data_IF_664678659658
#
_entry.id   IF_664678659658
#
_cell.length_a   1.000
_cell.length_b   1.000
_cell.length_c   1.000
_cell.angle_alpha   90.00
_cell.angle_beta   90.00
_cell.angle_gamma   90.00
#
_symmetry.space_group_name_H-M   'P 1'
#
loop_
_entity.id
_entity.type
_entity.pdbx_description
1 polymer ?
#
# COMPACT_ATOMS: atom_id res chain seq x y z
N UNK A 1 19.82 -73.35 27.49
CA UNK A 1 20.47 -71.88 27.73
C UNK A 1 20.02 -71.23 26.79
N UNK A 2 19.22 -69.89 27.45
CA UNK A 2 17.96 -69.58 26.89
C UNK A 2 18.18 -67.97 25.55
N UNK A 3 17.67 -68.54 24.84
CA UNK A 3 17.90 -67.59 23.48
C UNK A 3 16.61 -66.32 23.69
N UNK A 4 17.63 -65.20 23.54
CA UNK A 4 16.67 -63.62 24.17
C UNK A 4 16.69 -62.62 22.84
N UNK A 5 15.58 -62.54 22.32
CA UNK A 5 14.77 -61.69 21.28
C UNK A 5 15.09 -60.30 21.42
N UNK A 6 15.72 -59.23 21.08
CA UNK A 6 14.95 -58.30 20.92
C UNK A 6 15.21 -57.04 19.28
N UNK A 7 14.48 -57.20 18.63
CA UNK A 7 13.74 -56.36 18.73
C UNK A 7 13.76 -54.39 17.99
N UNK A 8 14.18 -53.54 17.45
CA UNK A 8 13.94 -52.44 16.80
C UNK A 8 13.99 -51.20 17.33
N UNK A 9 14.58 -50.58 16.61
CA UNK A 9 14.20 -49.03 16.30
C UNK A 9 15.27 -48.60 15.15
N UNK A 10 14.74 -48.50 13.88
CA UNK A 10 15.26 -47.39 12.95
C UNK A 10 14.83 -45.65 13.10
N UNK A 11 16.02 -45.43 14.02
CA UNK A 11 16.16 -43.55 14.60
C UNK A 11 16.32 -43.14 12.89
N UNK A 12 15.14 -42.93 12.22
CA UNK A 12 15.49 -41.95 11.04
C UNK A 12 14.28 -40.87 11.29
N UNK A 13 15.41 -39.81 11.86
CA UNK A 13 14.21 -38.16 11.40
C UNK A 13 15.51 -37.15 12.51
N UNK A 14 15.53 -36.07 11.68
CA UNK A 14 15.25 -35.34 10.80
C UNK A 14 15.78 -34.13 10.67
N UNK A 15 16.62 -33.81 9.18
CA UNK A 15 17.38 -32.94 8.88
C UNK A 15 16.25 -31.91 8.84
N UNK A 16 15.73 -30.94 9.32
CA UNK A 16 15.14 -29.62 9.06
C UNK A 16 16.07 -29.05 8.39
N UNK A 17 15.88 -29.33 6.89
CA UNK A 17 15.93 -27.94 6.00
C UNK A 17 15.21 -26.65 6.47
N UNK A 18 16.57 -25.93 6.44
CA UNK A 18 16.32 -24.47 6.92
C UNK A 18 15.16 -24.14 5.26
N UNK A 19 14.07 -23.81 5.32
CA UNK A 19 13.59 -23.74 4.14
C UNK A 19 13.80 -21.94 4.19
N UNK A 20 15.45 -22.36 3.34
CA UNK A 20 15.92 -20.64 2.90
C UNK A 20 14.21 -20.19 1.88
N UNK A 21 13.97 -18.96 2.81
CA UNK A 21 12.49 -17.98 2.57
C UNK A 21 13.53 -17.37 1.01
N UNK A 22 12.94 -18.32 -0.09
CA UNK A 22 13.22 -17.51 -1.28
C UNK A 22 12.67 -16.39 -1.78
N UNK A 23 13.81 -15.03 -1.19
CA UNK A 23 13.65 -13.88 -1.76
C UNK A 23 12.76 -13.92 -2.64
N UNK A 24 11.79 -13.01 -2.74
CA UNK A 24 10.59 -13.37 -3.83
C UNK A 24 11.70 -12.30 -5.07
N UNK A 25 11.25 -13.31 -6.13
CA UNK A 25 12.33 -12.66 -7.48
C UNK A 25 10.87 -11.62 -7.73
N UNK A 26 11.74 -10.64 -8.66
CA UNK A 26 11.14 -9.36 -8.99
C UNK A 26 10.24 -10.18 -10.35
N UNK A 27 8.92 -9.79 -9.52
CA UNK A 27 7.65 -10.59 -10.20
C UNK A 27 6.65 -8.79 -11.45
N UNK A 28 6.76 -8.74 -11.74
CA UNK A 28 5.95 -7.76 -12.84
C UNK A 28 6.10 -6.03 -12.26
N UNK A 29 6.61 -5.38 -12.34
CA UNK A 29 6.85 -3.94 -11.87
C UNK A 29 5.30 -3.66 -12.19
N UNK A 30 5.08 -4.29 -10.55
CA UNK A 30 3.65 -3.08 -10.09
C UNK A 30 3.77 -1.37 -9.81
N UNK A 31 2.76 -0.63 -9.71
CA UNK A 31 2.51 0.88 -9.80
C UNK A 31 3.23 1.39 -8.01
N UNK A 32 3.21 -0.26 -7.14
CA UNK A 32 3.33 0.37 -5.96
C UNK A 32 3.98 -1.63 -5.57
N UNK A 33 4.93 -1.30 -4.46
CA UNK A 33 5.36 -3.15 -3.95
C UNK A 33 6.15 -3.18 -2.78
N UNK A 34 5.93 -3.42 -1.81
CA UNK A 34 6.08 -4.01 -0.58
C UNK A 34 8.34 -4.23 -1.13
N UNK A 35 8.78 -3.69 -0.72
CA UNK A 35 9.60 -3.91 -0.94
C UNK A 35 10.71 -4.17 1.00
N UNK A 36 11.83 -4.93 0.66
CA UNK A 36 12.75 -4.96 2.16
C UNK A 36 12.24 -6.13 3.21
N UNK A 37 13.26 -5.58 4.16
CA UNK A 37 12.54 -6.70 5.32
C UNK A 37 12.10 -5.88 6.44
N UNK A 38 11.06 -5.76 6.91
CA UNK A 38 10.57 -5.04 7.66
C UNK A 38 11.29 -5.15 9.24
N UNK A 39 11.86 -3.42 9.36
CA UNK A 39 12.22 -3.19 10.67
C UNK A 39 11.83 -2.88 11.83
N UNK A 40 12.41 -3.46 12.96
CA UNK A 40 11.95 -3.38 14.05
C UNK A 40 12.05 -1.78 14.92
N UNK A 41 11.24 -1.18 15.24
CA UNK A 41 11.28 0.18 15.67
C UNK A 41 9.99 0.49 16.42
N UNK A 42 10.68 1.73 17.49
CA UNK A 42 10.15 1.96 18.82
C UNK A 42 8.43 1.96 18.36
N UNK A 43 7.47 1.33 18.98
CA UNK A 43 6.55 1.27 18.57
C UNK A 43 5.71 0.62 17.36
N UNK A 44 6.31 -0.14 16.70
CA UNK A 44 6.33 -0.94 16.05
C UNK A 44 7.29 -1.30 14.82
N UNK A 45 7.23 -1.27 13.40
CA UNK A 45 7.55 -1.59 12.28
C UNK A 45 7.66 -0.66 11.35
N UNK A 46 9.08 -0.87 10.65
CA UNK A 46 9.21 0.27 9.48
C UNK A 46 9.09 -0.90 8.33
N UNK A 47 7.85 -0.17 7.68
CA UNK A 47 8.01 -1.00 6.13
C UNK A 47 8.53 -0.32 5.01
N UNK A 48 8.90 -0.59 4.12
CA UNK A 48 9.47 -0.02 3.11
C UNK A 48 8.92 -0.02 1.41
N UNK A 49 8.30 0.65 0.45
CA UNK A 49 7.57 0.64 -0.14
C UNK A 49 7.76 1.17 -1.34
N UNK A 50 8.44 0.62 -2.84
CA UNK A 50 8.71 0.62 -4.20
C UNK A 50 7.67 1.69 -5.24
N UNK A 51 7.59 2.76 -5.40
CA UNK A 51 6.71 3.40 -6.05
C UNK A 51 7.17 3.74 -7.68
N UNK A 52 6.35 3.59 -8.87
CA UNK A 52 6.53 3.73 -9.96
C UNK A 52 6.20 5.06 -10.28
N UNK A 53 7.00 5.63 -9.94
CA UNK A 53 6.91 7.50 -10.14
C UNK A 53 7.58 7.91 -12.02
N UNK A 54 7.94 6.93 -12.93
CA UNK A 54 8.12 6.91 -13.90
C UNK A 54 9.93 7.40 -14.36
N UNK A 55 10.49 6.97 -13.43
CA UNK A 55 11.70 7.48 -13.66
C UNK A 55 12.65 6.30 -13.37
N UNK A 56 13.96 6.23 -13.63
CA UNK A 56 14.55 5.55 -14.04
C UNK A 56 14.53 3.92 -13.31
N UNK A 57 14.51 4.78 -11.72
CA UNK A 57 14.40 3.97 -10.47
C UNK A 57 12.85 4.34 -9.65
N UNK A 58 12.43 2.96 -9.27
CA UNK A 58 11.21 3.50 -8.27
C UNK A 58 11.85 4.40 -7.40
N UNK A 59 10.48 5.24 -6.77
CA UNK A 59 10.58 5.93 -5.44
C UNK A 59 10.66 4.71 -3.94
N UNK A 60 11.46 5.17 -3.28
CA UNK A 60 11.32 4.10 -1.98
C UNK A 60 10.86 4.74 -1.04
N UNK A 61 9.78 4.67 -0.42
CA UNK A 61 9.17 5.24 0.96
C UNK A 61 9.23 4.25 2.12
N UNK A 62 9.60 4.88 3.72
CA UNK A 62 9.73 3.92 4.42
C UNK A 62 8.03 4.38 5.81
N UNK A 63 7.11 3.82 5.83
CA UNK A 63 6.11 4.33 6.43
C UNK A 63 6.31 3.24 7.91
N UNK A 64 5.46 3.72 9.31
CA UNK A 64 6.04 3.30 10.61
C UNK A 64 4.32 2.59 10.62
N UNK A 65 4.36 1.21 10.86
CA UNK A 65 2.80 0.46 10.84
C UNK A 65 3.47 -0.16 12.61
N UNK A 66 1.81 0.09 13.39
CA UNK A 66 2.02 -0.75 14.52
C UNK A 66 2.24 -2.65 14.38
N UNK A 67 2.54 -2.84 15.11
CA UNK A 67 3.46 -4.48 15.25
C UNK A 67 1.97 -5.07 15.05
N UNK A 68 0.56 -5.20 15.23
CA UNK A 68 -0.61 -5.81 14.65
C UNK A 68 -0.97 -5.80 13.31
N UNK A 69 -0.75 -5.11 12.43
CA UNK A 69 -1.36 -4.29 11.43
C UNK A 69 -0.07 -5.00 10.21
N UNK A 70 -1.23 -5.28 9.15
CA UNK A 70 -0.53 -5.48 7.94
C UNK A 70 -0.77 -4.61 7.19
N UNK A 71 0.39 -4.39 6.41
CA UNK A 71 0.61 -3.52 4.96
C UNK A 71 -0.32 -4.34 3.46
N UNK A 72 -1.57 -3.79 2.97
CA UNK A 72 -1.66 -3.92 1.93
C UNK A 72 -1.47 -3.53 1.05
N UNK A 73 -0.90 -3.83 -0.18
CA UNK A 73 -0.41 -2.99 -1.70
C UNK A 73 -1.79 -3.06 -2.56
N UNK A 74 -2.68 -2.29 -3.02
CA UNK A 74 -3.62 -2.62 -4.09
C UNK A 74 -2.99 -1.48 -5.13
N UNK A 75 -3.22 -2.06 -5.99
CA UNK A 75 -3.12 -1.34 -7.35
C UNK A 75 -5.06 -1.97 -8.05
N UNK A 76 -4.95 -0.29 -8.74
CA UNK A 76 -6.70 -0.46 -9.37
C UNK A 76 -6.98 0.44 -10.39
N UNK A 77 -7.30 0.19 -11.32
CA UNK A 77 -7.45 0.95 -13.06
C UNK A 77 -8.71 1.81 -11.77
N UNK A 78 -9.08 2.99 -12.57
CA UNK A 78 -10.30 4.12 -12.38
C UNK A 78 -11.62 3.48 -13.22
N UNK A 79 -12.73 3.58 -12.47
CA UNK A 79 -13.15 3.75 -11.26
C UNK A 79 -12.90 3.23 -10.19
N UNK A 80 -12.73 3.57 -9.24
CA UNK A 80 -12.27 2.64 -7.68
C UNK A 80 -13.00 1.91 -7.22
N UNK A 81 -14.12 2.52 -7.03
CA UNK A 81 -15.12 2.07 -6.50
C UNK A 81 -15.20 1.78 -4.89
N UNK A 82 -14.06 3.05 -4.23
CA UNK A 82 -14.05 3.01 -2.59
C UNK A 82 -15.06 4.26 -1.94
N UNK A 83 -15.36 4.06 -1.26
CA UNK A 83 -15.60 4.93 -0.40
C UNK A 83 -14.85 5.35 0.70
N UNK A 84 -14.44 6.90 1.06
CA UNK A 84 -13.66 7.09 1.67
C UNK A 84 -14.53 7.97 3.25
N UNK A 85 -13.99 7.68 4.49
CA UNK A 85 -14.70 8.91 5.73
C UNK A 85 -12.91 9.09 6.10
N UNK A 86 -12.95 9.93 6.88
CA UNK A 86 -11.99 10.54 7.76
C UNK A 86 -12.49 10.18 9.12
N UNK A 87 -11.80 9.86 9.93
CA UNK A 87 -11.98 9.56 11.48
C UNK A 87 -10.48 10.59 12.02
N UNK A 88 -10.72 11.47 13.39
CA UNK A 88 -9.70 11.98 14.11
C UNK A 88 -9.56 11.07 15.37
N UNK A 89 -8.51 10.99 15.36
CA UNK A 89 -7.76 10.32 16.57
C UNK A 89 -7.01 10.88 17.58
N UNK A 90 -7.27 11.83 18.39
CA UNK A 90 -6.36 12.82 19.28
C UNK A 90 -6.06 13.66 18.03
N UNK A 91 -4.68 13.63 17.66
CA UNK A 91 -4.18 14.80 17.30
C UNK A 91 -4.06 14.53 15.46
N UNK A 92 -4.04 13.16 15.59
CA UNK A 92 -4.27 12.61 14.59
C UNK A 92 -5.37 12.41 13.20
N UNK A 93 -5.38 12.83 11.97
CA UNK A 93 -6.18 12.22 11.15
C UNK A 93 -5.84 11.20 10.29
N UNK A 94 -7.16 9.94 10.72
CA UNK A 94 -6.84 9.06 9.63
C UNK A 94 -7.83 8.42 8.34
N UNK A 95 -7.68 7.90 7.25
CA UNK A 95 -8.48 7.86 6.14
C UNK A 95 -8.27 6.85 6.07
N UNK A 96 -9.84 6.38 6.24
CA UNK A 96 -10.05 4.70 5.98
C UNK A 96 -11.10 4.58 5.14
N UNK A 97 -11.10 3.46 4.45
CA UNK A 97 -12.40 2.72 4.07
C UNK A 97 -13.57 2.07 4.77
N UNK A 98 -14.60 3.16 3.94
CA UNK A 98 -15.92 2.96 4.41
C UNK A 98 -16.82 2.24 3.98
N UNK A 99 -17.09 2.20 2.54
CA UNK A 99 -17.57 1.25 1.70
C UNK A 99 -16.63 1.07 0.78
N UNK A 100 -17.35 -0.30 0.42
CA UNK A 100 -16.58 -0.83 -1.20
C UNK A 100 -17.70 -0.77 -2.43
N UNK A 101 -17.69 -0.58 -3.17
CA UNK A 101 -19.01 -0.82 -3.85
C UNK A 101 -18.57 -2.00 -4.66
N UNK A 102 -19.83 -3.28 -4.51
CA UNK A 102 -19.91 -4.81 -5.22
C UNK A 102 -19.41 -4.82 -6.64
N UNK A 103 -18.66 -5.52 -6.67
CA UNK A 103 -17.72 -5.68 -8.19
C UNK A 103 -16.74 -5.23 -8.67
N UNK A 104 -16.47 -3.69 -7.90
CA UNK A 104 -15.62 -2.85 -8.37
C UNK A 104 -14.30 -3.37 -8.45
N UNK A 105 -13.43 -2.67 -9.09
CA UNK A 105 -12.12 -2.59 -9.55
C UNK A 105 -11.04 -2.81 -8.01
N UNK A 106 -11.58 -2.04 -7.11
CA UNK A 106 -10.89 -2.06 -6.01
C UNK A 106 -11.44 -3.30 -5.31
N UNK A 107 -12.49 -3.69 -5.12
CA UNK A 107 -12.93 -4.87 -4.29
C UNK A 107 -11.64 -6.18 -4.85
N UNK A 108 -12.01 -6.06 -6.72
CA UNK A 108 -11.07 -7.10 -7.02
C UNK A 108 -9.55 -7.43 -6.99
N UNK A 109 -9.27 -5.62 -6.49
CA UNK A 109 -8.22 -5.86 -5.92
C UNK A 109 -7.53 -5.88 -4.17
N UNK A 110 -8.28 -6.33 -3.77
CA UNK A 110 -8.32 -6.83 -2.59
C UNK A 110 -8.37 -5.94 -1.09
N UNK A 111 -8.68 -4.92 -1.49
CA UNK A 111 -9.49 -3.60 -0.63
C UNK A 111 -10.25 -4.19 0.17
N UNK A 112 -10.65 -4.01 1.45
CA UNK A 112 -11.83 -4.29 2.65
C UNK A 112 -12.34 -3.21 3.57
N UNK A 113 -13.23 -3.01 3.63
CA UNK A 113 -14.00 -1.95 4.64
C UNK A 113 -13.18 -1.89 5.87
N UNK A 114 -12.63 -0.51 6.40
CA UNK A 114 -11.43 -0.39 7.78
C UNK A 114 -10.31 -0.23 7.29
N UNK A 115 -9.84 -0.65 6.17
CA UNK A 115 -8.60 -0.37 5.75
C UNK A 115 -8.64 1.15 6.01
N UNK A 116 -7.15 1.61 6.49
CA UNK A 116 -6.36 2.98 6.96
C UNK A 116 -5.29 3.12 5.46
N UNK A 117 -6.20 4.02 4.66
CA UNK A 117 -4.93 4.57 4.04
C UNK A 117 -4.10 4.90 4.34
N UNK A 118 -2.92 4.93 4.02
CA UNK A 118 -1.31 5.33 4.51
C UNK A 118 -0.45 5.82 3.10
N UNK A 119 -0.95 5.92 2.12
CA UNK A 119 -0.33 6.29 1.21
C UNK A 119 -0.82 6.09 -0.23
N UNK A 120 -1.04 6.67 -1.28
CA UNK A 120 -1.31 7.23 -2.61
C UNK A 120 -0.49 7.15 -3.83
N UNK A 121 -0.03 6.90 -5.12
CA UNK A 121 0.03 7.41 -5.76
C UNK A 121 -0.47 8.79 -6.20
N UNK A 122 -0.48 9.33 -6.92
CA UNK A 122 -0.62 11.31 -6.89
C UNK A 122 0.11 11.93 -8.81
N UNK A 123 -0.54 12.93 -9.00
CA UNK A 123 0.34 13.45 -10.20
C UNK A 123 0.55 14.86 -9.64
N UNK A 124 1.50 15.27 -9.24
CA UNK A 124 1.90 16.73 -9.03
C UNK A 124 2.33 17.89 -10.48
N UNK A 125 2.32 18.92 -10.54
CA UNK A 125 2.61 19.81 -11.10
C UNK A 125 4.04 21.03 -10.52
N UNK A 126 4.95 19.88 -10.91
CA UNK A 126 6.41 20.62 -10.54
C UNK A 126 7.14 21.78 -11.44
N UNK A 127 7.29 22.61 -10.94
CA UNK A 127 7.93 23.90 -11.50
C UNK A 127 9.69 23.13 -11.92
N UNK A 128 10.28 23.69 -12.95
CA UNK A 128 11.78 23.25 -13.17
C UNK A 128 12.44 24.83 -11.90
N UNK A 129 13.74 23.84 -11.51
CA UNK A 129 14.18 24.96 -10.82
C UNK A 129 14.42 26.23 -11.47
N UNK A 130 14.15 27.72 -10.68
CA UNK A 130 14.50 29.02 -11.11
C UNK A 130 15.80 29.06 -11.13
N UNK A 131 16.57 28.89 -12.82
CA UNK A 131 17.68 29.99 -12.94
C UNK A 131 17.63 31.06 -13.02
N UNK A 132 18.44 31.71 -11.87
CA UNK A 132 18.31 33.19 -11.35
C UNK A 132 18.65 34.21 -12.40
N UNK A 133 19.55 33.39 -13.54
CA UNK A 133 20.18 34.06 -14.68
C UNK A 133 19.90 34.53 -15.92
N UNK A 134 18.54 34.05 -15.73
CA UNK A 134 17.74 34.11 -17.04
C UNK A 134 16.07 34.42 -16.86
N UNK A 135 15.92 35.51 -16.88
CA UNK A 135 14.42 36.26 -16.36
C UNK A 135 13.39 36.04 -17.77
N UNK A 136 14.27 36.02 -18.68
CA UNK A 136 13.43 35.45 -20.05
C UNK A 136 12.94 34.53 -20.61
N UNK A 137 12.68 33.58 -19.61
CA UNK A 137 11.68 31.98 -19.51
C UNK A 137 11.15 31.52 -18.29
N UNK A 138 9.58 32.07 -18.77
CA UNK A 138 8.78 31.28 -16.86
C UNK A 138 9.55 29.78 -17.05
N UNK A 139 9.39 29.23 -15.91
CA UNK A 139 10.10 28.04 -15.75
C UNK A 139 9.07 26.96 -15.90
N UNK A 140 9.64 26.29 -17.12
CA UNK A 140 8.48 24.91 -17.23
C UNK A 140 7.65 24.14 -16.62
N UNK A 141 6.08 24.03 -16.09
CA UNK A 141 5.97 23.34 -15.34
C UNK A 141 5.40 22.12 -15.65
N UNK A 142 5.46 21.08 -15.40
CA UNK A 142 5.41 19.15 -15.57
C UNK A 142 4.64 18.56 -14.61
N UNK A 143 3.69 17.79 -15.70
CA UNK A 143 2.87 16.96 -14.67
C UNK A 143 3.47 15.55 -14.25
N UNK A 144 4.31 15.29 -13.16
CA UNK A 144 4.91 14.36 -13.04
C UNK A 144 4.33 12.73 -12.06
N UNK A 145 4.29 11.77 -12.11
CA UNK A 145 4.01 11.17 -11.36
C UNK A 145 4.71 10.77 -9.72
N UNK A 146 3.99 11.18 -8.56
CA UNK A 146 4.68 11.08 -7.38
C UNK A 146 3.81 9.92 -6.71
N UNK A 147 4.48 10.16 -5.25
CA UNK A 147 3.38 9.03 -4.33
C UNK A 147 3.05 10.72 -3.17
N UNK A 148 1.62 10.35 -2.35
CA UNK A 148 1.52 11.17 -1.21
C UNK A 148 1.15 10.54 -0.14
N UNK A 149 1.81 10.74 0.91
CA UNK A 149 1.49 10.03 2.87
C UNK A 149 0.38 11.21 3.17
N UNK A 150 -0.66 9.69 3.24
CA UNK A 150 -2.27 10.21 3.67
C UNK A 150 -2.21 10.59 5.42
N UNK A 151 -0.97 10.08 6.26
CA UNK A 151 -1.24 10.04 7.59
C UNK A 151 -0.71 11.44 7.82
N UNK A 152 -2.04 11.95 8.62
CA UNK A 152 -1.96 13.43 9.42
C UNK A 152 -2.60 14.30 8.28
N UNK A 153 -2.69 13.78 7.17
CA UNK A 153 -3.46 14.85 5.60
C UNK A 153 -4.71 15.22 6.34
N UNK A 154 -5.07 16.04 5.63
CA UNK A 154 -6.89 16.63 5.52
C UNK A 154 -7.38 15.49 4.59
N UNK A 155 -8.86 15.25 4.57
CA UNK A 155 -9.43 14.07 3.82
C UNK A 155 -9.61 14.88 2.26
N UNK A 156 -9.31 16.03 2.28
CA UNK A 156 -9.54 17.27 0.92
C UNK A 156 -8.57 16.97 0.37
N UNK A 157 -7.44 17.35 0.69
CA UNK A 157 -6.30 16.80 0.04
C UNK A 157 -5.70 15.36 -0.23
N UNK A 158 -6.55 14.55 0.44
CA UNK A 158 -5.73 12.99 -0.29
C UNK A 158 -7.31 12.71 -1.15
N UNK A 159 -8.02 13.51 -1.40
CA UNK A 159 -8.76 13.23 -2.13
C UNK A 159 -8.64 13.59 -3.72
N UNK A 160 -8.10 15.20 -3.41
CA UNK A 160 -7.64 15.64 -4.51
C UNK A 160 -6.26 14.67 -5.34
N UNK A 161 -5.50 14.02 -3.87
CA UNK A 161 -4.11 13.18 -4.83
C UNK A 161 -4.50 12.40 -5.31
N UNK A 162 -5.71 11.71 -5.31
CA UNK A 162 -6.24 10.59 -5.77
C UNK A 162 -6.94 10.78 -7.14
N UNK A 163 -8.04 11.90 -7.19
CA UNK A 163 -8.19 12.70 -8.15
C UNK A 163 -7.33 13.00 -9.45
N UNK A 164 -6.18 13.65 -9.18
CA UNK A 164 -4.92 13.96 -9.65
C UNK A 164 -4.76 13.46 -11.06
N UNK A 165 -4.79 11.51 -10.64
CA UNK A 165 -4.68 10.81 -11.94
C UNK A 165 -5.41 10.83 -13.25
N UNK A 166 -6.65 11.81 -13.05
CA UNK A 166 -7.31 12.79 -14.53
C UNK A 166 -6.40 13.05 -14.88
N UNK A 167 -5.22 13.82 -14.57
CA UNK A 167 -4.66 14.55 -15.58
C UNK A 167 -3.17 14.03 -16.37
N UNK A 168 -3.18 14.08 -17.72
CA UNK A 168 -2.07 13.51 -18.11
C UNK A 168 -0.61 14.19 -17.66
N UNK A 169 0.15 13.31 -17.37
CA UNK A 169 1.66 13.51 -17.26
C UNK A 169 2.71 13.87 -18.72
N UNK A 170 3.55 14.56 -18.11
CA UNK A 170 4.47 14.57 -19.40
C UNK A 170 5.25 14.00 -18.87
N UNK A 171 5.69 13.04 -20.06
CA UNK A 171 6.68 11.97 -20.36
C UNK A 171 7.60 12.30 -21.30
N UNK A 172 8.56 11.99 -21.70
CA UNK A 172 9.69 12.27 -23.00
C UNK A 172 9.47 11.93 -23.90
N UNK A 173 8.46 11.00 -24.03
CA UNK A 173 7.91 10.22 -24.98
C UNK A 173 6.47 10.89 -25.60
N UNK A 174 5.72 11.97 -24.87
CA UNK A 174 4.35 12.98 -24.72
C UNK A 174 4.08 12.64 -23.79
N UNK A 175 2.60 13.22 -23.71
CA UNK A 175 1.44 12.93 -22.75
C UNK A 175 0.35 11.96 -22.40
N UNK A 176 0.83 11.18 -21.47
CA UNK A 176 0.10 9.96 -21.29
C UNK A 176 -0.64 10.16 -20.16
N UNK A 177 -2.29 9.46 -20.19
CA UNK A 177 -3.15 8.95 -18.57
C UNK A 177 -2.72 8.21 -18.01
N UNK A 178 -2.67 8.15 -16.62
CA UNK A 178 -2.51 7.49 -15.95
C UNK A 178 -3.56 6.66 -15.05
N UNK A 179 -4.05 5.17 -15.67
CA UNK A 179 -4.97 4.77 -15.62
C UNK A 179 -4.87 3.94 -14.15
N UNK A 180 -4.17 4.05 -13.71
CA UNK A 180 -3.94 2.78 -12.74
C UNK A 180 -3.30 3.67 -11.11
N UNK A 181 -4.25 3.62 -10.07
CA UNK A 181 -3.85 3.88 -8.92
C UNK A 181 -3.39 3.07 -7.87
N UNK A 182 -1.98 3.15 -7.49
CA UNK A 182 -1.73 2.14 -6.23
C UNK A 182 -1.48 3.12 -5.06
N UNK A 183 -2.26 2.10 -4.30
CA UNK A 183 -2.36 2.86 -2.67
C UNK A 183 -1.97 1.70 -1.99
N UNK A 184 -1.37 1.89 -0.73
CA UNK A 184 -0.95 1.46 0.74
C UNK A 184 -2.24 1.03 1.77
N UNK A 185 -2.56 -0.02 1.98
CA UNK A 185 -3.17 0.29 3.26
C UNK A 185 -3.13 -0.05 4.70
N UNK A 186 -2.93 0.27 5.71
CA UNK A 186 -3.18 -0.61 7.00
C UNK A 186 -4.25 -1.22 7.09
N UNK A 187 -4.31 -2.11 7.63
CA UNK A 187 -5.06 -3.57 7.92
C UNK A 187 -5.14 -4.00 9.10
N UNK A 188 -5.91 -3.84 10.12
CA UNK A 188 -5.60 -4.62 11.30
C UNK A 188 -5.79 -5.72 11.18
N UNK A 189 -4.80 -6.59 11.97
CA UNK A 189 -4.98 -8.03 12.30
C UNK A 189 -6.58 -8.60 13.17
N UNK A 190 -6.84 -9.97 12.10
CA UNK A 190 -8.25 -10.42 12.45
C UNK A 190 -8.66 -10.05 13.94
N UNK A 191 -9.65 -9.23 14.34
CA UNK A 191 -10.41 -9.78 15.11
C UNK A 191 -11.36 -10.02 13.79
N UNK A 192 -11.90 -11.22 14.50
CA UNK A 192 -13.20 -11.59 14.18
C UNK A 192 -14.15 -10.65 13.61
N UNK A 193 -15.30 -10.85 12.54
CA UNK A 193 -16.00 -9.94 12.54
C UNK A 193 -17.41 -9.28 14.47
N UNK A 194 -16.89 -8.24 14.28
CA UNK A 194 -18.58 -7.56 15.36
C UNK A 194 -19.31 -7.52 13.94
N UNK A 195 -19.69 -8.78 13.62
CA UNK A 195 -21.47 -8.88 13.43
C UNK A 195 -22.25 -8.20 14.23
N UNK A 196 -22.97 -6.77 13.86
CA UNK A 196 -23.67 -5.87 14.14
C UNK A 196 -24.96 -7.02 14.75
N UNK A 197 -24.86 -7.26 15.79
CA UNK A 197 -26.48 -8.03 16.24
C UNK A 197 -27.30 -7.03 16.10
N UNK A 198 -28.52 -7.44 15.34
CA UNK A 198 -29.83 -6.62 14.93
C UNK A 198 -30.53 -7.49 15.82
N UNK A 199 -30.80 -6.21 17.17
CA UNK A 199 -32.01 -6.47 17.80
C UNK A 199 -33.01 -6.70 17.17
N UNK A 200 -33.92 -7.99 16.67
CA UNK A 200 -34.84 -7.90 15.79
C UNK A 200 -36.00 -7.57 16.52
N UNK A 201 -36.58 -6.40 17.03
CA UNK A 201 -37.72 -6.10 17.75
C UNK A 201 -38.95 -6.92 17.18
N UNK A 202 -39.53 -7.89 18.47
CA UNK A 202 -40.52 -8.62 18.33
C UNK A 202 -41.94 -7.77 18.39
N UNK A 203 -42.62 -7.04 17.60
CA UNK A 203 -44.12 -6.67 17.77
C UNK A 203 -45.18 -8.01 18.24
#
# INVERSE_FOLDING_TARGET
MTATSSMLAATANRRTAMRRQRCCSVAAAGVIQRTGVDEPVPGGVSRTFAVDIGGASPAKVSLKYPKDTTAVCIESARPLGLVFAQRVRGVTTEIYVDEIVDGSNAAAAGARVGDVLRLTTAVFLVSAPVDVTTWLNPPAKRNVKAYYECDGKSFDNVMNAIASHSVEIDTPSGKQVVETVGMVFERQGAEEGAAKEVKSVQV
#
